data_IF_052289308807
#
_entry.id   IF_052289308807
#
_cell.length_a   1.000
_cell.length_b   1.000
_cell.length_c   1.000
_cell.angle_alpha   90.00
_cell.angle_beta   90.00
_cell.angle_gamma   90.00
#
_symmetry.space_group_name_H-M   'P 1'
#
loop_
_entity.id
_entity.type
_entity.pdbx_description
1 polymer ?
#
# COMPACT_ATOMS: atom_id res chain seq x y z
N UNK A 1 0.81 15.39 35.38
CA UNK A 1 2.52 15.89 34.37
C UNK A 1 3.43 14.81 34.00
N UNK A 2 2.86 14.09 32.65
CA UNK A 2 3.54 13.37 32.07
C UNK A 2 3.87 13.60 30.99
N UNK A 3 5.39 13.26 30.01
CA UNK A 3 5.60 13.90 29.26
C UNK A 3 5.27 13.11 27.52
N UNK A 4 4.85 14.75 27.18
CA UNK A 4 4.90 14.57 25.65
C UNK A 4 5.96 13.93 25.08
N UNK A 5 5.76 12.45 24.73
CA UNK A 5 6.76 12.04 23.82
C UNK A 5 6.73 12.63 22.29
N UNK A 6 7.93 12.38 21.65
CA UNK A 6 8.34 13.40 20.37
C UNK A 6 7.67 12.67 19.53
N UNK A 7 6.41 13.41 18.97
CA UNK A 7 5.97 13.03 17.52
C UNK A 7 7.29 12.97 16.35
N UNK A 8 7.31 11.31 15.70
CA UNK A 8 7.99 10.42 15.16
C UNK A 8 8.50 11.61 13.64
N UNK A 9 8.78 12.58 14.08
CA UNK A 9 9.41 13.71 12.86
C UNK A 9 10.41 13.58 12.18
N UNK A 10 11.30 12.68 12.95
CA UNK A 10 12.75 13.08 12.93
C UNK A 10 13.65 12.14 12.01
N UNK A 11 12.74 11.81 11.15
CA UNK A 11 13.02 10.78 10.00
C UNK A 11 12.89 10.39 8.71
N UNK A 12 12.33 11.71 8.25
CA UNK A 12 12.34 12.09 6.72
C UNK A 12 13.15 12.70 6.01
N UNK A 13 14.42 12.74 6.00
CA UNK A 13 15.80 13.13 5.38
C UNK A 13 16.79 12.56 5.57
N UNK A 14 16.42 11.10 5.29
CA UNK A 14 17.86 10.26 5.40
C UNK A 14 17.47 8.87 4.97
N UNK A 15 16.81 8.21 4.92
CA UNK A 15 16.35 7.04 4.07
C UNK A 15 17.27 6.54 2.94
N UNK A 16 17.82 6.12 2.54
CA UNK A 16 18.29 5.25 1.34
C UNK A 16 17.33 5.16 0.97
N UNK A 17 16.68 5.23 -0.40
CA UNK A 17 15.96 5.04 -1.25
C UNK A 17 15.95 3.32 -1.06
N UNK A 18 14.56 2.79 -0.91
CA UNK A 18 14.59 1.25 -0.97
C UNK A 18 14.91 1.10 -2.32
N UNK A 19 15.74 -0.25 -1.95
CA UNK A 19 16.25 -0.68 -3.37
C UNK A 19 15.61 -2.43 -3.76
N UNK A 20 14.93 -2.49 -4.36
CA UNK A 20 14.22 -4.08 -4.51
C UNK A 20 15.21 -5.26 -4.88
N UNK A 21 14.78 -6.03 -3.98
CA UNK A 21 15.26 -7.25 -4.04
C UNK A 21 15.36 -7.81 -5.94
N UNK A 22 16.17 -8.37 -5.95
CA UNK A 22 16.54 -9.41 -7.13
C UNK A 22 14.82 -9.50 -8.14
N UNK A 23 14.35 -10.26 -6.81
CA UNK A 23 12.62 -10.64 -7.59
C UNK A 23 11.89 -9.89 -7.72
N UNK A 24 11.85 -8.77 -7.33
CA UNK A 24 10.79 -7.92 -7.29
C UNK A 24 11.50 -6.53 -8.42
N UNK A 25 12.71 -6.01 -9.12
CA UNK A 25 13.24 -5.77 -9.93
C UNK A 25 11.99 -5.87 -11.64
N UNK A 26 12.26 -4.29 -11.89
CA UNK A 26 10.86 -4.27 -13.31
C UNK A 26 9.34 -4.48 -12.50
N UNK A 27 9.12 -5.02 -11.28
CA UNK A 27 7.54 -5.11 -11.56
C UNK A 27 6.89 -3.79 -11.00
N UNK A 28 5.72 -3.97 -11.06
CA UNK A 28 5.26 -2.37 -10.83
C UNK A 28 5.14 -2.03 -9.68
N UNK A 29 5.31 -3.10 -8.70
CA UNK A 29 5.40 -3.01 -7.14
C UNK A 29 6.52 -2.11 -6.77
N UNK A 30 7.79 -2.82 -7.30
CA UNK A 30 8.70 -2.13 -7.21
C UNK A 30 8.95 -0.54 -7.49
N UNK A 31 8.24 -0.35 -8.51
CA UNK A 31 8.71 1.13 -9.19
C UNK A 31 7.96 1.44 -8.77
N UNK A 32 6.07 1.49 -7.97
CA UNK A 32 5.83 2.12 -7.13
C UNK A 32 6.38 2.53 -5.68
N UNK A 33 6.97 1.48 -4.86
CA UNK A 33 7.56 1.83 -3.94
C UNK A 33 8.95 2.57 -4.07
N UNK A 34 9.37 2.41 -5.27
CA UNK A 34 10.81 3.36 -5.00
C UNK A 34 10.31 4.55 -5.12
N UNK A 35 9.36 4.38 -6.48
CA UNK A 35 8.75 6.40 -6.49
C UNK A 35 8.51 6.97 -5.45
N UNK A 36 7.06 6.42 -4.83
CA UNK A 36 6.77 6.75 -3.45
C UNK A 36 7.95 6.93 -2.30
N UNK A 37 8.75 6.41 -1.54
CA UNK A 37 9.15 6.49 -0.82
C UNK A 37 10.08 7.44 -1.55
N UNK A 38 11.10 7.37 -2.40
CA UNK A 38 11.66 8.44 -3.22
C UNK A 38 11.49 10.04 -3.26
N UNK A 39 10.35 10.05 -3.11
CA UNK A 39 8.74 11.48 -3.37
C UNK A 39 7.73 11.48 -1.84
N UNK A 40 8.08 11.29 -1.20
CA UNK A 40 7.58 11.38 0.10
C UNK A 40 7.12 13.03 0.28
N UNK A 41 7.53 13.84 -0.09
CA UNK A 41 7.32 15.01 0.53
C UNK A 41 6.28 15.82 -0.56
N UNK A 42 6.19 15.01 -1.38
CA UNK A 42 5.97 15.94 -3.11
C UNK A 42 4.28 14.78 -3.55
N UNK A 43 4.38 13.39 -3.18
CA UNK A 43 3.80 12.77 -4.04
C UNK A 43 2.57 11.76 -3.05
N UNK A 44 3.26 12.05 -1.43
CA UNK A 44 2.43 10.61 -0.71
C UNK A 44 1.77 10.99 0.21
N UNK A 45 0.93 12.98 -0.39
CA UNK A 45 0.19 13.49 1.11
C UNK A 45 0.08 12.80 2.44
N UNK A 46 1.82 13.02 3.17
CA UNK A 46 1.51 12.56 4.51
C UNK A 46 0.89 11.20 4.35
N UNK A 47 1.02 9.77 3.62
CA UNK A 47 0.53 8.81 4.01
C UNK A 47 1.76 8.18 3.20
N UNK A 48 1.98 6.73 4.28
CA UNK A 48 2.95 5.95 4.16
C UNK A 48 2.88 5.10 3.11
N UNK A 49 3.91 4.37 2.61
CA UNK A 49 3.94 3.21 1.57
C UNK A 49 3.74 1.90 2.16
N UNK A 50 2.64 1.32 1.34
CA UNK A 50 2.72 0.18 1.64
C UNK A 50 3.21 -0.64 1.68
N UNK A 51 4.50 -1.73 2.43
CA UNK A 51 5.10 -2.83 1.88
C UNK A 51 4.96 -4.09 1.03
N UNK A 52 3.61 -3.74 1.09
CA UNK A 52 2.90 -4.91 0.01
C UNK A 52 2.54 -4.01 -2.03
N UNK A 53 1.96 -3.50 -1.84
CA UNK A 53 1.49 -2.66 -2.90
C UNK A 53 2.28 -1.87 -3.65
N UNK A 54 3.22 -0.71 -2.60
CA UNK A 54 4.03 0.42 -2.86
C UNK A 54 2.93 1.22 -3.06
N UNK A 55 1.89 1.95 -2.83
CA UNK A 55 1.11 3.06 -2.88
C UNK A 55 1.32 3.68 -1.31
N UNK A 56 1.11 4.84 -1.98
CA UNK A 56 1.10 5.68 -0.21
C UNK A 56 -0.24 5.65 0.49
N UNK A 57 -0.57 4.46 0.93
CA UNK A 57 -2.17 4.54 1.21
C UNK A 57 -1.93 4.21 2.83
N UNK A 58 -1.39 4.11 3.63
CA UNK A 58 -1.36 3.64 5.13
C UNK A 58 -1.34 5.39 5.49
N UNK A 59 -1.64 5.67 7.31
CA UNK A 59 -1.99 6.79 7.85
C UNK A 59 -0.39 6.67 8.58
N UNK A 60 -0.24 7.84 9.01
CA UNK A 60 1.09 8.27 10.11
C UNK A 60 1.05 7.33 11.55
N UNK A 61 -0.63 7.35 11.66
CA UNK A 61 -0.77 6.88 13.12
C UNK A 61 -0.42 5.06 13.82
N UNK A 62 -0.03 5.17 15.17
CA UNK A 62 0.83 4.22 15.66
C UNK A 62 -0.19 2.88 15.61
N UNK A 63 -0.83 2.89 15.29
CA UNK A 63 -1.98 1.40 15.05
C UNK A 63 -1.85 0.97 13.56
N UNK A 64 -1.81 -0.37 13.98
CA UNK A 64 -2.32 -1.28 12.85
C UNK A 64 -2.86 -0.80 11.84
N UNK A 65 -2.66 -0.30 10.62
CA UNK A 65 -3.29 0.57 9.45
C UNK A 65 -3.60 -0.56 8.76
N UNK A 66 -4.55 -0.36 7.51
CA UNK A 66 -4.85 -1.57 6.42
C UNK A 66 -4.93 -0.77 5.30
N UNK A 67 -4.26 -1.40 4.43
CA UNK A 67 -4.69 -0.56 2.73
C UNK A 67 -5.41 -0.91 2.08
N UNK A 68 -6.14 0.25 1.92
CA UNK A 68 -7.73 0.33 0.99
C UNK A 68 -7.08 -0.19 -0.35
N UNK A 69 -5.88 -0.03 -0.61
CA UNK A 69 -5.82 0.20 -2.18
C UNK A 69 -5.87 -2.12 -2.93
N UNK A 70 -5.20 -2.43 -1.57
CA UNK A 70 -4.53 -4.00 -1.65
C UNK A 70 -4.95 -5.06 -0.62
N UNK A 71 -5.73 -4.51 0.41
CA UNK A 71 -6.16 -5.17 1.44
C UNK A 71 -4.92 -5.90 2.94
N UNK A 72 -3.62 -5.52 2.65
CA UNK A 72 -2.74 -5.87 3.38
C UNK A 72 -3.00 -4.54 4.72
N UNK A 73 -3.12 -5.55 5.67
CA UNK A 73 -2.89 -4.88 7.06
C UNK A 73 -1.61 -4.70 7.65
N UNK A 74 -0.81 -3.32 7.99
CA UNK A 74 0.09 -3.11 8.36
C UNK A 74 0.54 -4.05 9.89
N UNK A 75 1.31 -4.94 9.78
CA UNK A 75 1.58 -5.82 10.94
C UNK A 75 3.05 -5.55 10.80
N UNK A 76 3.67 -4.30 10.21
CA UNK A 76 5.19 -3.94 10.20
C UNK A 76 6.41 -5.22 9.33
N UNK A 77 5.74 -5.78 8.87
CA UNK A 77 6.54 -6.76 8.19
C UNK A 77 7.39 -6.10 6.99
N UNK A 78 8.52 -6.38 6.93
CA UNK A 78 9.66 -5.35 5.87
C UNK A 78 10.53 -6.58 5.56
N UNK A 79 11.08 -5.96 4.83
CA UNK A 79 12.40 -6.86 4.19
C UNK A 79 13.70 -6.50 5.14
N UNK A 80 14.60 -7.81 5.60
CA UNK A 80 14.49 -9.19 4.77
C UNK A 80 13.63 -10.25 5.34
N UNK A 81 12.68 -9.59 6.41
CA UNK A 81 11.79 -11.25 7.41
C UNK A 81 10.27 -11.26 5.82
N UNK A 82 10.66 -10.50 4.59
CA UNK A 82 9.53 -10.75 3.85
C UNK A 82 8.50 -11.70 3.66
N UNK A 83 9.20 -13.12 3.80
CA UNK A 83 8.85 -14.57 3.59
C UNK A 83 8.42 -14.83 5.18
N UNK A 84 8.31 -14.32 6.35
CA UNK A 84 7.76 -14.97 7.61
C UNK A 84 6.13 -14.28 7.13
N UNK A 85 5.59 -15.53 8.02
CA UNK A 85 4.09 -15.43 7.89
C UNK A 85 3.34 -14.41 9.01
N UNK A 86 2.41 -13.50 8.38
CA UNK A 86 1.81 -12.77 9.03
C UNK A 86 0.71 -13.35 9.66
N UNK A 87 0.04 -13.63 11.29
CA UNK A 87 -0.52 -13.72 11.87
C UNK A 87 -2.31 -13.26 11.37
N UNK A 88 -1.91 -11.28 11.21
CA UNK A 88 -3.26 -10.54 11.14
C UNK A 88 -3.05 -10.61 9.47
N UNK A 89 -2.74 -11.29 8.53
CA UNK A 89 -2.88 -11.63 7.36
C UNK A 89 -2.90 -12.86 6.82
N UNK A 90 -3.74 -13.40 7.71
CA UNK A 90 -4.50 -15.05 7.40
C UNK A 90 -3.33 -16.12 6.84
N UNK A 91 -1.97 -15.62 7.22
CA UNK A 91 -0.88 -16.51 7.30
C UNK A 91 -0.42 -16.30 5.64
N UNK A 92 -0.93 -15.43 5.03
CA UNK A 92 0.36 -15.04 4.35
C UNK A 92 1.18 -13.85 4.21
N UNK A 93 3.06 -14.63 3.82
CA UNK A 93 3.96 -13.59 3.89
C UNK A 93 3.87 -12.51 2.91
N UNK A 94 4.61 -11.18 3.51
CA UNK A 94 4.34 -10.06 2.71
C UNK A 94 4.61 -10.72 1.04
N UNK A 95 6.02 -11.67 0.99
CA UNK A 95 5.83 -11.76 -0.80
C UNK A 95 4.78 -12.38 -1.05
N UNK A 96 4.21 -13.23 -0.63
CA UNK A 96 2.94 -14.37 -1.25
C UNK A 96 1.78 -12.31 -1.25
N UNK A 97 1.73 -11.89 -0.85
CA UNK A 97 0.68 -10.90 -0.52
C UNK A 97 1.51 -9.71 -2.45
N UNK A 98 2.88 -9.84 -2.42
CA UNK A 98 3.29 -9.13 -3.25
C UNK A 98 2.71 -9.70 -4.67
N UNK A 99 3.25 -10.89 -4.75
CA UNK A 99 3.18 -12.05 -6.00
C UNK A 99 1.04 -11.62 -6.38
N UNK A 100 0.58 -11.83 -5.20
CA UNK A 100 -1.00 -11.87 -4.89
C UNK A 100 -1.64 -10.74 -6.00
N UNK A 101 -0.65 -9.57 -5.02
CA UNK A 101 -1.10 -8.27 -5.93
C UNK A 101 -0.91 -8.20 -6.99
N UNK A 102 0.39 -8.48 -7.81
CA UNK A 102 0.53 -8.14 -9.15
C UNK A 102 -0.34 -8.92 -9.82
N UNK A 103 -0.75 -10.34 -9.36
CA UNK A 103 -1.50 -11.28 -9.96
C UNK A 103 -3.34 -10.53 -10.14
N UNK A 104 -3.74 -10.17 -9.32
CA UNK A 104 -5.49 -9.62 -8.58
C UNK A 104 -5.65 -8.51 -8.23
N UNK A 105 -4.78 -7.90 -7.98
CA UNK A 105 -5.04 -6.34 -7.07
C UNK A 105 -5.18 -6.43 -5.43
N UNK A 106 -5.10 -7.85 -4.75
CA UNK A 106 -5.19 -7.84 -3.88
C UNK A 106 -4.47 -8.73 -3.00
N UNK A 107 -3.75 -8.73 -1.75
CA UNK A 107 -3.16 -9.58 -1.05
C UNK A 107 -3.88 -10.88 -1.12
N UNK A 108 -5.13 -11.40 -0.88
CA UNK A 108 -5.72 -12.43 -1.11
C UNK A 108 -5.59 -13.47 -2.37
N UNK A 109 -5.40 -14.83 -2.14
CA UNK A 109 -6.12 -15.59 -3.49
C UNK A 109 -7.23 -16.47 -3.41
N UNK A 110 -7.54 -17.18 -4.57
CA UNK A 110 -8.61 -17.99 -4.86
C UNK A 110 -8.76 -18.68 -3.91
N UNK A 111 -8.10 -19.44 -3.25
CA UNK A 111 -7.93 -20.60 -2.67
C UNK A 111 -8.05 -20.21 -0.80
N UNK A 112 -7.76 -18.68 -0.54
CA UNK A 112 -8.28 -18.12 0.96
C UNK A 112 -10.19 -18.22 1.02
N UNK A 113 -10.80 -18.40 0.31
CA UNK A 113 -11.99 -18.77 0.28
C UNK A 113 -11.85 -19.05 1.48
N UNK A 114 -11.70 -20.57 1.79
CA UNK A 114 -11.84 -21.41 2.77
C UNK A 114 -11.98 -21.04 4.01
N UNK A 115 -11.16 -19.96 4.43
CA UNK A 115 -10.80 -19.23 5.23
C UNK A 115 -11.50 -18.15 6.08
N UNK A 116 -11.75 -17.39 5.05
CA UNK A 116 -12.32 -16.35 4.85
C UNK A 116 -14.18 -16.60 5.11
N UNK A 117 -14.38 -15.75 6.14
CA UNK A 117 -16.17 -15.59 6.11
C UNK A 117 -16.83 -14.96 5.15
N UNK A 118 -17.87 -15.83 4.23
CA UNK A 118 -18.39 -15.56 3.29
C UNK A 118 -18.89 -13.96 2.23
N UNK A 119 -18.90 -13.39 3.74
CA UNK A 119 -19.51 -12.14 3.64
C UNK A 119 -18.24 -11.04 3.51
N UNK A 120 -16.72 -11.72 3.81
CA UNK A 120 -15.93 -10.89 3.30
C UNK A 120 -15.36 -11.32 2.37
N UNK A 121 -15.30 -12.37 1.97
CA UNK A 121 -14.89 -13.17 0.06
C UNK A 121 -15.56 -12.04 -0.37
N UNK A 122 -17.20 -11.89 -0.55
CA UNK A 122 -17.67 -11.26 -1.58
C UNK A 122 -17.50 -9.42 -1.44
N UNK A 123 -17.05 -9.08 0.06
CA UNK A 123 -16.89 -7.52 0.09
C UNK A 123 -15.43 -7.21 -0.88
N UNK A 124 -14.40 -8.75 -0.62
CA UNK A 124 -13.36 -8.22 -1.07
C UNK A 124 -13.19 -8.69 -2.42
N UNK A 125 -13.94 -9.71 -2.96
CA UNK A 125 -13.68 -10.28 -4.15
C UNK A 125 -14.67 -9.69 -5.04
N UNK A 126 -15.49 -9.16 -4.95
CA UNK A 126 -17.04 -8.82 -6.07
C UNK A 126 -16.15 -7.82 -6.78
N UNK A 127 -17.08 -7.80 -7.81
CA UNK A 127 -16.86 -6.87 -9.32
C UNK A 127 -16.62 -5.39 -8.78
N UNK A 128 -17.09 -4.65 -7.70
CA UNK A 128 -17.12 -3.15 -7.46
C UNK A 128 -15.78 -3.37 -6.48
N UNK A 129 -15.68 -4.17 -5.75
CA UNK A 129 -14.37 -3.89 -5.20
C UNK A 129 -13.24 -4.12 -5.86
N UNK A 130 -13.31 -4.91 -7.22
CA UNK A 130 -11.95 -5.29 -8.21
C UNK A 130 -11.57 -3.79 -8.41
N UNK A 131 -12.88 -3.46 -9.63
CA UNK A 131 -12.99 -2.15 -9.96
C UNK A 131 -12.18 -1.51 -9.60
N UNK A 132 -13.13 -0.90 -7.56
CA UNK A 132 -11.97 -0.03 -7.08
C UNK A 132 -11.25 -0.22 -7.07
N UNK A 133 -10.16 -0.89 -6.65
CA UNK A 133 -9.02 -1.44 -6.61
C UNK A 133 -8.20 -1.25 -7.96
N UNK A 134 -8.56 -1.52 -8.98
CA UNK A 134 -7.87 -1.28 -10.33
C UNK A 134 -8.10 0.18 -10.68
N UNK A 135 -8.94 0.93 -10.61
CA UNK A 135 -9.17 2.34 -10.49
C UNK A 135 -8.19 3.13 -9.38
N UNK A 136 -7.77 2.80 -8.54
CA UNK A 136 -7.08 3.40 -7.40
C UNK A 136 -5.44 3.16 -7.89
N UNK A 137 -5.18 1.82 -8.22
CA UNK A 137 -3.74 1.42 -8.88
C UNK A 137 -3.84 2.38 -10.19
N UNK A 138 -4.53 2.65 -11.17
CA UNK A 138 -4.51 3.56 -12.16
C UNK A 138 -4.27 4.97 -11.91
N UNK A 139 -5.03 5.61 -10.51
CA UNK A 139 -4.80 6.60 -10.68
C UNK A 139 -3.66 7.22 -10.05
N UNK A 140 -2.85 6.19 -9.22
CA UNK A 140 -1.84 6.17 -8.25
C UNK A 140 -0.83 6.15 -9.32
N UNK A 141 -0.54 5.21 -10.45
CA UNK A 141 0.18 5.15 -11.19
C UNK A 141 0.17 5.94 -12.15
N UNK A 142 -1.03 6.86 -12.43
CA UNK A 142 -0.97 8.28 -13.33
C UNK A 142 -0.41 8.97 -12.23
N UNK A 143 -0.65 9.59 -11.14
CA UNK A 143 0.20 10.19 -9.98
C UNK A 143 1.72 10.30 -10.04
N UNK A 144 2.20 9.13 -10.72
CA UNK A 144 3.84 9.10 -10.56
C UNK A 144 4.21 9.64 -12.02
N UNK A 145 3.28 9.95 -12.93
CA UNK A 145 3.63 10.91 -14.22
C UNK A 145 3.84 12.69 -14.39
N UNK A 146 3.30 12.81 -13.28
CA UNK A 146 2.98 14.26 -13.09
C UNK A 146 4.30 14.69 -11.85
N UNK A 147 5.03 15.90 -12.66
CA UNK A 147 5.71 16.79 -11.87
C UNK A 147 5.97 17.82 -11.36
N UNK A 148 4.65 18.68 -12.06
CA UNK A 148 3.74 19.96 -11.39
C UNK A 148 2.58 19.77 -10.19
N UNK A 149 3.48 20.56 -8.99
CA UNK A 149 2.61 20.70 -7.93
C UNK A 149 1.22 20.78 -8.06
N UNK A 150 0.76 21.48 -8.98
CA UNK A 150 -0.66 21.50 -9.02
C UNK A 150 -1.62 20.37 -9.56
N UNK A 151 -0.68 19.22 -10.80
CA UNK A 151 -1.41 18.77 -11.56
C UNK A 151 -1.29 17.26 -10.43
N UNK A 152 -0.08 17.03 -9.29
CA UNK A 152 0.08 16.54 -8.10
C UNK A 152 -1.44 16.77 -7.28
N UNK A 153 -1.58 17.93 -6.83
CA UNK A 153 -2.25 18.32 -5.97
C UNK A 153 -3.78 17.97 -6.47
N UNK A 154 -4.08 18.19 -7.97
CA UNK A 154 -5.34 17.47 -8.31
C UNK A 154 -5.59 16.45 -8.73
N UNK A 155 -4.20 15.92 -9.11
CA UNK A 155 -4.55 14.16 -9.25
C UNK A 155 -4.95 13.42 -7.58
N UNK A 156 -4.47 14.03 -6.36
CA UNK A 156 -4.75 13.58 -5.32
C UNK A 156 -6.41 14.29 -5.09
N UNK A 157 -6.93 14.84 -5.34
CA UNK A 157 -8.75 15.14 -5.24
C UNK A 157 -9.31 14.04 -5.88
N UNK A 158 -8.63 13.77 -7.09
CA UNK A 158 -9.24 12.67 -7.50
C UNK A 158 -9.27 11.36 -6.53
N UNK A 159 -7.82 11.25 -6.36
CA UNK A 159 -7.57 9.91 -5.78
C UNK A 159 -8.58 10.01 -4.52
N UNK A 160 -8.55 10.94 -3.44
CA UNK A 160 -9.60 10.73 -2.28
C UNK A 160 -10.91 10.99 -2.37
N UNK A 161 -11.27 11.27 -3.66
CA UNK A 161 -13.05 11.30 -4.37
C UNK A 161 -13.19 10.16 -4.39
N UNK A 162 -12.52 9.04 -5.35
CA UNK A 162 -12.58 7.67 -5.60
C UNK A 162 -12.44 6.47 -4.50
N UNK A 163 -11.32 6.99 -3.48
CA UNK A 163 -10.86 6.41 -2.09
C UNK A 163 -12.39 6.70 -1.24
N UNK A 164 -12.64 7.99 -1.09
CA UNK A 164 -14.37 7.96 -0.27
C UNK A 164 -15.45 7.07 -0.57
N UNK A 165 -15.35 6.89 -1.74
CA UNK A 165 -16.31 6.20 -2.21
C UNK A 165 -16.93 4.54 -2.90
N UNK A 166 -15.32 4.03 -1.91
CA UNK A 166 -14.75 2.51 -2.08
C UNK A 166 -16.69 1.97 -1.12
#
# INVERSE_FOLDING_TARGET
MMANAPLRMEFLTGYACWLPPEQWCGTRFAARRMFFEGHFETHCNRHMVCNACGLPTLTLQIESDYCSACDWEDDFSEDPYADEISKMNGGVSLNQARRNILEKGTMFCDTDRNWMHPTSFEKIFSRRAQAHRDKLFQLFDELMTYTDAADVDRQWATIDEHWRTA
#
